data_IF_164535619002
#
_entry.id   IF_164535619002
#
_cell.length_a   1.000
_cell.length_b   1.000
_cell.length_c   1.000
_cell.angle_alpha   90.00
_cell.angle_beta   90.00
_cell.angle_gamma   90.00
#
_symmetry.space_group_name_H-M   'P 1'
#
loop_
_entity.id
_entity.type
_entity.pdbx_description
1 polymer ?
#
# COMPACT_ATOMS: atom_id res chain seq x y z
N UNK A 1 -21.73 20.50 32.37
CA UNK A 1 -20.68 19.69 32.10
C UNK A 1 -20.04 19.81 30.92
N UNK A 2 -18.95 20.27 30.34
CA UNK A 2 -18.25 19.79 29.10
C UNK A 2 -17.27 18.77 29.38
N UNK A 3 -17.79 17.90 28.48
CA UNK A 3 -16.50 16.55 28.74
C UNK A 3 -15.55 16.89 27.67
N UNK A 4 -14.38 17.06 28.24
CA UNK A 4 -12.84 16.85 27.43
C UNK A 4 -12.96 16.41 25.65
N UNK A 5 -13.38 16.68 24.89
CA UNK A 5 -12.37 16.05 23.49
C UNK A 5 -11.40 15.72 23.73
N UNK A 6 -10.91 14.24 24.17
CA UNK A 6 -10.35 13.36 23.77
C UNK A 6 -9.41 13.72 22.34
N UNK A 7 -8.06 14.71 22.47
CA UNK A 7 -7.69 15.08 21.13
C UNK A 7 -7.49 13.55 20.84
N UNK A 8 -8.41 13.18 19.92
CA UNK A 8 -7.47 12.03 18.51
C UNK A 8 -6.21 11.93 18.66
N UNK A 9 -5.20 11.39 19.35
CA UNK A 9 -4.04 10.81 19.14
C UNK A 9 -3.37 10.89 17.31
N UNK A 10 -3.15 11.83 17.10
CA UNK A 10 -2.72 12.43 15.59
C UNK A 10 -1.64 11.16 15.26
N UNK A 11 -0.80 10.34 16.21
CA UNK A 11 -0.16 9.00 15.46
C UNK A 11 -1.54 7.75 14.80
N UNK A 12 -1.06 7.37 13.91
CA UNK A 12 -1.91 6.63 13.11
C UNK A 12 -1.78 5.39 14.32
N UNK A 13 -2.31 4.31 14.31
CA UNK A 13 -2.71 3.46 14.83
C UNK A 13 -1.99 2.17 15.12
N UNK A 14 -0.41 2.13 14.15
CA UNK A 14 0.36 1.27 13.39
C UNK A 14 1.81 1.42 14.14
N UNK A 15 2.41 0.76 14.63
CA UNK A 15 3.68 0.85 15.06
C UNK A 15 4.54 0.63 13.69
N UNK A 16 4.89 1.77 12.99
CA UNK A 16 5.00 1.15 11.42
C UNK A 16 6.80 0.66 11.36
N UNK A 17 7.04 1.53 12.61
CA UNK A 17 8.82 0.91 12.86
C UNK A 17 9.16 -0.50 13.19
N UNK A 18 8.25 -1.00 14.36
CA UNK A 18 8.50 -2.51 14.07
C UNK A 18 8.13 -3.42 13.15
N UNK A 19 8.00 -3.11 11.77
CA UNK A 19 8.27 -3.92 10.37
C UNK A 19 8.53 -3.26 9.14
N UNK A 20 8.83 -1.84 9.54
CA UNK A 20 9.72 -1.45 8.33
C UNK A 20 11.12 -1.80 8.23
N UNK A 21 11.57 -2.14 6.88
CA UNK A 21 12.92 -2.50 6.90
C UNK A 21 14.20 -1.71 7.70
N UNK A 22 15.17 -1.74 7.88
CA UNK A 22 16.36 -1.00 8.44
C UNK A 22 16.81 -0.03 6.62
N UNK A 23 16.60 1.35 7.03
CA UNK A 23 17.37 2.61 6.19
C UNK A 23 16.22 2.66 5.21
N UNK A 24 14.91 2.41 5.52
CA UNK A 24 13.94 2.64 5.17
C UNK A 24 12.87 4.11 5.06
N UNK A 25 13.08 4.82 5.16
CA UNK A 25 11.45 6.13 5.19
C UNK A 25 10.35 5.70 4.46
N UNK A 26 9.41 4.86 5.01
CA UNK A 26 7.86 5.64 4.39
C UNK A 26 7.50 6.91 3.99
N UNK A 27 7.81 7.54 4.94
CA UNK A 27 7.10 8.97 5.00
C UNK A 27 8.05 9.49 3.69
N UNK A 28 9.52 9.57 3.70
CA UNK A 28 10.11 10.31 2.24
C UNK A 28 8.96 9.93 1.21
N UNK A 29 8.96 8.02 1.13
CA UNK A 29 8.23 7.31 -0.07
C UNK A 29 7.15 8.18 -0.25
N UNK A 30 5.88 8.62 1.10
CA UNK A 30 4.83 9.10 0.53
C UNK A 30 5.34 10.51 0.17
N UNK A 31 6.27 11.38 0.34
CA UNK A 31 6.28 13.03 -0.23
C UNK A 31 6.81 13.14 -1.34
N UNK A 32 7.38 12.07 -1.82
CA UNK A 32 7.96 11.49 -3.22
C UNK A 32 7.20 11.35 -3.82
N UNK A 33 6.27 10.46 -3.72
CA UNK A 33 5.07 10.22 -4.58
C UNK A 33 3.65 11.24 -4.05
N UNK A 34 3.62 11.91 -3.22
CA UNK A 34 2.53 13.06 -3.59
C UNK A 34 2.69 14.06 -4.35
N UNK A 35 4.16 14.43 -5.40
CA UNK A 35 4.49 14.98 -6.17
C UNK A 35 3.82 14.47 -7.61
N UNK A 36 3.36 13.36 -7.83
CA UNK A 36 1.92 13.04 -8.86
C UNK A 36 0.60 13.62 -8.85
N UNK A 37 0.06 14.27 -7.72
CA UNK A 37 -1.06 14.87 -7.47
C UNK A 37 -2.09 14.42 -8.41
N UNK A 38 -2.21 12.61 -8.22
CA UNK A 38 -3.35 12.24 -9.70
C UNK A 38 -3.35 11.32 -9.94
N UNK A 39 -3.87 10.35 -10.47
CA UNK A 39 -3.69 9.35 -11.64
C UNK A 39 -4.09 9.42 -12.90
N UNK A 40 -2.69 10.09 -13.15
CA UNK A 40 -1.99 10.22 -14.81
C UNK A 40 -1.97 9.18 -15.16
N UNK A 41 -1.59 8.94 -16.61
CA UNK A 41 -0.97 7.98 -17.03
C UNK A 41 0.62 7.65 -16.65
N UNK A 42 1.57 9.00 -16.31
CA UNK A 42 2.78 9.13 -16.10
C UNK A 42 2.84 8.85 -15.29
N UNK A 43 1.73 8.81 -13.74
CA UNK A 43 1.94 8.53 -12.85
C UNK A 43 1.39 7.41 -12.26
N UNK A 44 0.75 5.88 -13.17
CA UNK A 44 0.54 5.03 -12.92
C UNK A 44 2.07 4.21 -13.25
N UNK A 45 2.30 4.75 -14.99
CA UNK A 45 3.67 4.18 -15.49
C UNK A 45 4.97 4.45 -14.26
N UNK A 46 5.20 5.38 -13.78
CA UNK A 46 6.14 5.50 -12.70
C UNK A 46 5.49 5.00 -11.65
N UNK A 47 4.98 4.84 -10.81
CA UNK A 47 4.20 3.55 -9.93
C UNK A 47 4.68 2.33 -10.08
N UNK A 48 3.70 2.00 -10.93
CA UNK A 48 3.75 0.38 -11.57
C UNK A 48 5.32 -0.28 -11.52
N UNK A 49 6.55 0.99 -12.16
CA UNK A 49 7.75 0.49 -12.07
C UNK A 49 8.85 1.00 -10.66
N UNK A 50 8.07 1.68 -9.64
CA UNK A 50 8.53 1.74 -8.31
C UNK A 50 8.10 0.17 -7.54
N UNK A 51 6.73 -0.16 -7.94
CA UNK A 51 6.39 -1.11 -6.95
C UNK A 51 6.47 -2.75 -7.86
N UNK A 52 6.87 -2.54 -8.72
CA UNK A 52 7.04 -4.28 -10.00
C UNK A 52 7.60 -5.60 -8.94
N UNK A 53 8.07 -6.60 -9.50
CA UNK A 53 8.86 -7.56 -9.02
C UNK A 53 10.18 -7.09 -9.62
N UNK A 54 11.22 -6.93 -8.45
CA UNK A 54 12.57 -6.42 -8.93
C UNK A 54 12.48 -5.08 -8.85
N UNK A 55 11.30 -4.47 -9.20
CA UNK A 55 11.62 -2.86 -8.30
C UNK A 55 12.19 -2.37 -7.22
N UNK A 56 12.64 -0.98 -7.52
CA UNK A 56 13.02 0.17 -5.91
C UNK A 56 12.19 -0.44 -5.02
N UNK A 57 10.93 -0.90 -5.03
CA UNK A 57 10.14 -0.64 -3.36
C UNK A 57 9.43 -1.98 -3.88
N UNK A 58 9.77 -2.75 -4.07
CA UNK A 58 10.46 -4.76 -3.83
C UNK A 58 10.67 -4.99 -2.62
N UNK A 59 10.69 -4.60 -1.48
CA UNK A 59 11.01 -4.83 -0.14
C UNK A 59 11.06 -6.63 0.26
N UNK A 60 10.46 -7.23 -0.49
CA UNK A 60 10.04 -8.82 -0.56
C UNK A 60 11.88 -9.35 -1.02
N UNK A 61 11.97 -8.62 -2.71
CA UNK A 61 13.17 -9.00 -3.26
C UNK A 61 14.54 -8.22 -2.20
N UNK A 62 14.18 -7.28 -1.74
CA UNK A 62 15.42 -6.27 -1.63
C UNK A 62 16.00 -6.88 -0.33
N UNK A 63 15.15 -6.95 0.86
CA UNK A 63 15.38 -7.12 2.68
C UNK A 63 14.95 -8.52 2.75
N UNK A 64 14.34 -9.63 2.04
CA UNK A 64 13.63 -10.96 2.41
C UNK A 64 12.15 -10.83 2.17
N UNK A 65 11.61 -12.41 2.44
CA UNK A 65 10.36 -12.56 2.87
C UNK A 65 9.52 -11.86 3.65
N UNK A 66 10.27 -11.91 5.21
CA UNK A 66 9.70 -10.91 5.99
C UNK A 66 9.01 -9.57 5.84
N UNK A 67 9.48 -9.24 5.13
CA UNK A 67 9.06 -7.53 4.48
C UNK A 67 7.68 -7.85 3.43
N UNK A 68 6.96 -9.29 3.67
CA UNK A 68 5.61 -9.04 2.69
C UNK A 68 4.56 -7.84 3.13
N UNK A 69 4.30 -7.87 4.60
CA UNK A 69 3.53 -7.82 5.17
C UNK A 69 3.75 -5.95 5.31
N UNK A 70 5.18 -5.42 4.92
CA UNK A 70 5.26 -3.67 4.80
C UNK A 70 5.44 -3.38 3.06
N UNK A 71 5.55 -4.22 2.29
CA UNK A 71 5.45 -4.20 0.89
C UNK A 71 4.17 -3.70 0.62
N UNK A 72 3.00 -4.24 0.98
CA UNK A 72 1.95 -4.30 1.23
C UNK A 72 1.19 -3.16 1.50
N UNK A 73 1.80 -3.24 3.01
CA UNK A 73 1.14 -1.84 3.66
C UNK A 73 1.97 -0.26 2.70
N UNK A 74 3.38 -0.58 2.42
CA UNK A 74 4.06 0.58 1.70
C UNK A 74 3.28 1.13 0.53
N UNK A 75 2.51 -0.11 -0.19
CA UNK A 75 2.16 -0.02 -1.66
C UNK A 75 0.93 1.02 -1.28
N UNK A 76 0.28 0.24 -0.48
CA UNK A 76 -1.37 1.55 -0.11
C UNK A 76 -0.78 2.61 0.33
N UNK A 77 0.21 2.84 1.47
CA UNK A 77 0.16 4.24 1.71
C UNK A 77 0.86 5.16 0.43
N UNK A 78 2.14 4.96 -0.24
CA UNK A 78 2.18 5.51 -1.42
C UNK A 78 1.82 5.58 -2.28
N UNK A 79 1.02 4.40 -2.74
CA UNK A 79 -0.15 5.01 -3.80
C UNK A 79 -1.18 5.55 -3.55
N UNK A 80 -2.18 5.79 -2.62
CA UNK A 80 -2.86 6.68 -2.25
C UNK A 80 -2.37 7.93 -1.63
N UNK A 81 -0.87 8.47 -1.54
CA UNK A 81 -0.17 9.61 -1.86
C UNK A 81 -0.23 9.86 -2.95
N UNK A 82 0.09 8.75 -3.93
CA UNK A 82 0.25 9.67 -5.28
C UNK A 82 -0.96 10.14 -5.83
N UNK A 83 -2.04 9.87 -5.50
CA UNK A 83 -3.36 10.24 -6.04
C UNK A 83 -4.29 9.39 -6.78
N UNK A 84 -3.64 7.94 -6.26
CA UNK A 84 -4.31 6.70 -7.36
C UNK A 84 -5.60 6.60 -6.12
N UNK A 85 -6.57 6.17 -6.96
CA UNK A 85 -7.94 5.71 -5.92
C UNK A 85 -7.80 4.56 -5.48
N UNK A 86 -8.06 4.28 -4.14
CA UNK A 86 -7.98 3.46 -3.48
C UNK A 86 -8.50 1.85 -3.97
N UNK A 87 -9.50 2.10 -4.67
CA UNK A 87 -9.96 0.74 -5.64
C UNK A 87 -9.21 0.49 -6.57
N UNK A 88 -8.32 1.16 -7.12
CA UNK A 88 -7.66 1.15 -8.31
C UNK A 88 -6.24 0.08 -7.44
N UNK A 89 -5.46 0.82 -6.39
CA UNK A 89 -5.14 -0.06 -5.66
C UNK A 89 -5.12 -1.54 -5.49
N UNK A 90 -6.52 -1.43 -4.82
CA UNK A 90 -6.63 -2.61 -4.06
C UNK A 90 -6.68 -3.62 -5.41
N UNK A 91 -7.32 -3.70 -6.37
CA UNK A 91 -7.64 -4.31 -7.70
C UNK A 91 -6.32 -4.64 -8.89
N UNK A 92 -5.36 -3.83 -8.35
CA UNK A 92 -4.10 -3.43 -9.15
C UNK A 92 -3.09 -4.61 -8.51
N UNK A 93 -3.29 -4.74 -7.07
CA UNK A 93 -2.68 -5.99 -6.25
C UNK A 93 -2.87 -7.33 -6.97
N UNK A 94 -4.72 -7.65 -6.61
CA UNK A 94 -5.32 -8.66 -7.46
C UNK A 94 -4.86 -8.76 -8.43
N UNK A 95 -4.54 -8.53 -9.63
CA UNK A 95 -4.14 -8.33 -11.01
C UNK A 95 -2.64 -8.54 -11.20
N UNK A 96 -1.85 -8.24 -9.89
CA UNK A 96 -0.08 -8.38 -9.92
C UNK A 96 -0.58 -9.85 -9.19
N UNK A 97 -0.79 -10.61 -8.45
CA UNK A 97 -1.20 -11.85 -7.87
C UNK A 97 -0.99 -12.86 -8.75
N UNK A 98 -2.26 -12.55 -9.61
CA UNK A 98 -2.76 -13.68 -10.54
C UNK A 98 -1.78 -13.57 -11.70
N UNK A 99 -1.21 -12.45 -12.14
CA UNK A 99 0.23 -12.46 -13.21
C UNK A 99 1.39 -12.93 -12.27
N UNK A 100 1.85 -12.89 -11.12
CA UNK A 100 2.62 -14.20 -10.65
C UNK A 100 2.38 -15.43 -10.16
N UNK A 101 1.25 -15.60 -10.66
CA UNK A 101 0.70 -17.24 -10.66
C UNK A 101 0.50 -17.49 -9.15
N UNK A 102 0.93 -17.12 -7.99
CA UNK A 102 0.38 -17.44 -6.93
C UNK A 102 -0.94 -17.00 -6.43
N UNK A 103 -1.71 -17.03 -6.91
CA UNK A 103 -3.38 -16.52 -7.02
C UNK A 103 -3.75 -18.28 -6.37
N UNK A 104 -4.92 -18.25 -5.28
CA UNK A 104 -5.34 -19.58 -5.43
C UNK A 104 -6.81 -19.23 -5.87
N UNK A 105 -7.97 -20.15 -6.41
CA UNK A 105 -8.73 -20.29 -6.96
C UNK A 105 -9.98 -19.62 -5.91
N UNK A 106 -10.18 -19.54 -4.22
CA UNK A 106 -10.69 -19.27 -3.54
C UNK A 106 -10.65 -17.50 -3.18
N UNK A 107 -9.56 -16.81 -4.07
CA UNK A 107 -9.40 -15.62 -3.87
C UNK A 107 -10.03 -14.32 -4.87
N UNK A 108 -11.20 -15.29 -5.97
CA UNK A 108 -11.89 -14.86 -7.03
C UNK A 108 -10.98 -14.48 -8.11
N UNK A 109 -11.40 -13.56 -9.01
CA UNK A 109 -10.50 -12.78 -9.99
C UNK A 109 -10.23 -10.96 -10.19
N UNK A 110 -9.73 -10.57 -11.02
CA UNK A 110 -8.98 -9.33 -10.27
C UNK A 110 -10.52 -8.57 -10.80
N UNK A 111 -11.72 -8.64 -11.61
CA UNK A 111 -12.76 -8.05 -11.77
C UNK A 111 -13.68 -8.51 -11.21
N UNK A 112 -13.44 -9.59 -10.14
CA UNK A 112 -14.77 -10.05 -9.12
C UNK A 112 -14.71 -9.31 -7.99
N UNK A 113 -15.09 -9.84 -6.95
CA UNK A 113 -15.52 -9.00 -5.78
C UNK A 113 -14.02 -9.24 -5.11
N UNK A 114 -14.42 -8.29 -3.94
CA UNK A 114 -12.90 -8.24 -3.56
C UNK A 114 -12.60 -9.56 -2.56
N UNK A 115 -11.60 -10.43 -2.48
CA UNK A 115 -10.41 -9.75 -2.25
C UNK A 115 -9.39 -9.37 -3.71
N UNK A 116 -10.86 -9.38 -4.73
CA UNK A 116 -10.02 -9.07 -6.14
C UNK A 116 -8.72 -10.06 -6.88
N UNK A 117 -8.84 -11.37 -6.07
CA UNK A 117 -7.92 -12.65 -6.80
C UNK A 117 -6.17 -12.45 -5.96
N UNK A 118 -6.84 -11.63 -4.87
CA UNK A 118 -5.23 -11.37 -3.82
C UNK A 118 -5.09 -12.16 -2.86
N UNK A 119 -4.21 -11.94 -2.27
CA UNK A 119 -4.19 -12.30 -0.62
C UNK A 119 -5.08 -11.71 0.19
N UNK A 120 -6.23 -12.20 1.09
CA UNK A 120 -7.03 -11.20 1.96
C UNK A 120 -6.04 -10.83 2.54
N UNK A 121 -4.66 -11.73 3.21
CA UNK A 121 -3.87 -11.02 4.30
C UNK A 121 -3.22 -9.58 3.48
N UNK A 122 -2.47 -9.85 2.14
CA UNK A 122 -2.23 -9.02 1.43
C UNK A 122 -2.95 -7.59 1.22
N UNK A 123 -4.14 -7.80 1.05
CA UNK A 123 -5.18 -6.54 0.83
C UNK A 123 -5.77 -6.08 2.25
N UNK A 124 -5.45 -6.92 3.34
CA UNK A 124 -5.57 -6.09 4.65
C UNK A 124 -4.59 -5.08 4.91
N UNK A 125 -3.44 -5.42 4.58
CA UNK A 125 -2.21 -4.63 4.95
C UNK A 125 -2.18 -3.18 3.97
N UNK A 126 -2.59 -3.78 2.61
CA UNK A 126 -2.87 -2.37 1.67
C UNK A 126 -3.84 -1.27 2.08
N UNK A 127 -4.82 -2.00 2.72
CA UNK A 127 -5.68 -1.03 3.39
C UNK A 127 -5.53 -0.38 4.27
N UNK A 128 -4.81 -1.08 5.09
CA UNK A 128 -4.20 -0.42 6.33
C UNK A 128 -2.90 0.74 6.05
N UNK A 129 -2.39 0.67 5.17
CA UNK A 129 -1.24 1.64 4.33
C UNK A 129 -2.31 2.63 4.02
N UNK A 130 -3.77 2.87 3.16
CA UNK A 130 -4.37 3.49 2.43
C UNK A 130 -4.67 4.71 3.96
N UNK A 131 -5.08 3.79 5.09
CA UNK A 131 -5.45 4.40 6.08
C UNK A 131 -4.22 4.98 6.89
N UNK A 132 -2.98 4.50 6.63
CA UNK A 132 -2.48 5.34 7.74
C UNK A 132 -1.79 6.78 6.88
N UNK A 133 -1.90 6.67 5.45
CA UNK A 133 -1.95 7.97 4.47
C UNK A 133 -2.73 8.89 4.53
N UNK A 134 -4.01 8.34 4.86
CA UNK A 134 -4.88 9.37 5.06
C UNK A 134 -5.08 10.29 6.42
N UNK A 135 -4.65 9.32 7.36
CA UNK A 135 -4.62 9.98 8.98
C UNK A 135 -3.49 11.01 9.20
N UNK A 136 -2.43 10.63 8.11
CA UNK A 136 -1.33 11.23 8.08
C UNK A 136 -1.39 12.80 6.64
N UNK A 137 -2.57 12.77 6.79
CA UNK A 137 -2.73 14.37 5.86
C UNK A 137 -2.21 14.09 4.40
N UNK A 138 -2.29 12.66 3.91
CA UNK A 138 -1.65 12.48 2.20
C UNK A 138 -3.42 12.70 1.42
#
# INVERSE_FOLDING_TARGET
>A
MRYPALAASPSPPYDILSFTPAGVSLINNMMVARFHRGPSALTYVWFYNQVKGHGPWDYKFQHGSQYEHFGNFHYGAVGHAAGIKDAVLLRAAGWAQNRAGTRREEFDVWYGAAPFGDDPDDQYWIRAGIDYAKRSGF
#
